data_IF_162465588902
#
_entry.id   IF_162465588902
#
_cell.length_a   1.000
_cell.length_b   1.000
_cell.length_c   1.000
_cell.angle_alpha   90.00
_cell.angle_beta   90.00
_cell.angle_gamma   90.00
#
_symmetry.space_group_name_H-M   'P 1'
#
loop_
_entity.id
_entity.type
_entity.pdbx_description
1 polymer ?
#
# COMPACT_ATOMS: atom_id res chain seq x y z
N UNK A 1 5.08 -18.22 19.79
CA UNK A 1 3.86 -17.80 19.39
C UNK A 1 4.17 -16.84 18.62
N UNK A 2 4.07 -16.28 17.04
CA UNK A 2 4.49 -15.47 16.12
C UNK A 2 3.17 -14.49 16.90
N UNK A 3 4.08 -13.38 16.59
CA UNK A 3 3.65 -11.87 17.28
C UNK A 3 2.88 -11.41 15.76
N UNK A 4 1.87 -10.98 16.26
CA UNK A 4 0.89 -10.07 15.07
C UNK A 4 1.93 -9.59 14.62
N UNK A 5 3.37 -8.37 14.74
CA UNK A 5 4.22 -7.56 13.88
C UNK A 5 4.94 -8.71 12.99
N UNK A 6 5.89 -9.82 13.75
CA UNK A 6 5.84 -10.50 12.38
C UNK A 6 5.67 -11.03 11.45
N UNK A 7 4.30 -11.39 11.52
CA UNK A 7 3.12 -11.67 10.72
C UNK A 7 2.83 -10.85 9.84
N UNK A 8 2.51 -9.60 9.70
CA UNK A 8 2.51 -8.40 8.82
C UNK A 8 3.99 -8.23 8.19
N UNK A 9 5.03 -8.42 8.57
CA UNK A 9 6.69 -7.96 8.46
C UNK A 9 6.99 -8.93 7.31
N UNK A 10 6.38 -10.32 7.34
CA UNK A 10 6.32 -11.05 6.54
C UNK A 10 5.19 -11.08 5.32
N UNK A 11 4.34 -10.88 5.42
CA UNK A 11 3.19 -11.03 4.45
C UNK A 11 2.96 -9.51 3.72
N UNK A 12 3.25 -8.48 4.31
CA UNK A 12 3.42 -7.16 3.60
C UNK A 12 3.86 -7.09 2.58
N UNK A 13 5.44 -7.71 2.27
CA UNK A 13 6.09 -7.54 1.21
C UNK A 13 5.46 -8.76 0.29
N UNK A 14 4.83 -9.69 0.61
CA UNK A 14 4.41 -10.78 -0.23
C UNK A 14 3.07 -10.21 -1.10
N UNK A 15 2.64 -9.55 -0.41
CA UNK A 15 1.43 -8.85 -0.87
C UNK A 15 1.48 -8.14 -1.83
N UNK A 16 2.18 -6.93 -1.70
CA UNK A 16 3.09 -5.95 -2.14
C UNK A 16 3.88 -5.70 -3.19
N UNK A 17 4.95 -6.89 -3.26
CA UNK A 17 6.55 -6.97 -3.85
C UNK A 17 7.34 -5.89 -3.64
N UNK A 18 7.25 -5.66 -2.73
CA UNK A 18 7.90 -4.22 -2.34
C UNK A 18 8.76 -4.51 -0.52
N UNK A 19 10.19 -4.12 -0.47
CA UNK A 19 10.45 -4.67 0.63
C UNK A 19 10.03 -3.39 1.77
N UNK A 20 10.13 -3.92 2.90
CA UNK A 20 9.96 -3.27 3.99
C UNK A 20 10.45 -1.73 4.40
N UNK A 21 11.70 -1.65 3.90
CA UNK A 21 12.38 -0.33 4.22
C UNK A 21 12.60 0.31 3.11
N UNK A 22 11.65 0.33 1.73
CA UNK A 22 11.42 0.92 0.94
C UNK A 22 9.72 1.59 1.19
N UNK A 23 8.79 1.73 2.24
CA UNK A 23 8.15 1.91 2.32
C UNK A 23 8.31 3.39 3.14
N UNK A 24 7.52 4.24 2.96
CA UNK A 24 7.63 5.54 3.58
C UNK A 24 6.43 5.76 5.10
N UNK A 25 6.81 6.48 5.62
CA UNK A 25 5.91 7.31 6.55
C UNK A 25 4.50 7.34 6.30
N UNK A 26 4.18 7.74 5.18
CA UNK A 26 3.01 8.69 4.80
C UNK A 26 2.23 7.05 3.66
N UNK A 27 1.35 6.76 3.93
CA UNK A 27 0.42 5.95 2.97
C UNK A 27 -0.39 6.62 2.39
N UNK A 28 -0.61 6.42 1.01
CA UNK A 28 -1.90 6.26 0.55
C UNK A 28 -2.55 5.47 -0.20
N UNK A 29 -3.77 4.77 0.16
CA UNK A 29 -4.70 3.71 -0.44
C UNK A 29 -5.27 4.53 -1.50
N UNK A 30 -5.47 3.24 -2.37
CA UNK A 30 -6.47 3.64 -3.05
C UNK A 30 -6.57 1.77 -3.96
N UNK A 31 -8.23 1.99 -4.62
CA UNK A 31 -8.65 0.57 -5.37
C UNK A 31 -8.63 1.07 -6.51
N UNK A 32 -7.59 1.61 -7.25
CA UNK A 32 -7.64 2.24 -8.61
C UNK A 32 -6.19 1.95 -9.10
N UNK A 33 -5.77 1.19 -9.79
CA UNK A 33 -4.46 0.82 -10.76
C UNK A 33 -3.96 2.26 -11.38
N UNK A 34 -5.13 2.77 -11.83
CA UNK A 34 -4.22 4.03 -12.48
C UNK A 34 -3.98 5.07 -11.83
N UNK A 35 -4.13 4.89 -10.31
CA UNK A 35 -3.85 6.13 -9.31
C UNK A 35 -2.19 5.73 -8.69
N UNK A 36 -1.75 4.58 -9.28
CA UNK A 36 -0.48 3.82 -8.89
C UNK A 36 0.36 4.31 -10.08
N UNK A 37 -0.17 4.27 -11.30
CA UNK A 37 0.68 4.35 -12.41
C UNK A 37 0.95 5.67 -12.33
N UNK A 38 -0.27 7.04 -12.49
CA UNK A 38 -0.27 8.16 -12.34
C UNK A 38 0.86 8.48 -11.21
N UNK A 39 0.89 8.10 -10.20
CA UNK A 39 1.46 8.22 -8.85
C UNK A 39 3.25 8.16 -9.53
N UNK A 40 3.42 7.16 -10.03
CA UNK A 40 4.55 6.48 -10.44
C UNK A 40 5.21 7.05 -11.31
N UNK A 41 4.66 7.59 -12.57
CA UNK A 41 5.16 8.92 -13.60
C UNK A 41 5.00 9.58 -13.17
N UNK A 42 4.25 10.54 -12.36
CA UNK A 42 4.66 12.20 -11.74
C UNK A 42 5.75 12.11 -11.00
N UNK A 43 6.32 11.18 -10.36
CA UNK A 43 7.05 10.81 -9.01
C UNK A 43 8.76 10.48 -9.82
N UNK A 44 8.53 9.87 -10.66
CA UNK A 44 9.35 8.99 -11.69
C UNK A 44 9.96 7.72 -10.40
N UNK A 45 8.98 7.38 -9.88
CA UNK A 45 9.22 6.01 -9.10
C UNK A 45 8.52 4.46 -9.73
N UNK A 46 9.48 3.50 -9.17
CA UNK A 46 9.17 2.40 -9.50
C UNK A 46 7.69 2.06 -9.13
N UNK A 47 7.43 1.03 -9.77
CA UNK A 47 5.81 0.23 -9.65
C UNK A 47 6.54 -1.01 -8.95
N UNK A 48 5.90 -1.44 -7.65
CA UNK A 48 6.11 -3.11 -6.88
C UNK A 48 5.11 -4.00 -6.93
N UNK A 49 5.34 -4.98 -7.18
CA UNK A 49 3.93 -6.13 -7.14
C UNK A 49 3.25 -5.83 -8.77
N UNK A 50 3.30 -5.41 -9.55
CA UNK A 50 2.68 -5.39 -10.86
C UNK A 50 1.64 -6.61 -11.28
N UNK A 51 2.33 -7.97 -11.02
CA UNK A 51 1.42 -9.31 -11.26
C UNK A 51 1.04 -10.07 -9.15
N UNK A 52 1.38 -8.71 -8.62
CA UNK A 52 0.53 -9.28 -6.43
C UNK A 52 -0.58 -8.70 -6.83
N UNK A 53 -1.33 -9.24 -5.63
CA UNK A 53 -2.65 -8.17 -5.23
C UNK A 53 -2.81 -6.95 -4.87
N UNK A 54 -1.36 -6.55 -4.47
CA UNK A 54 -1.55 -5.09 -3.76
C UNK A 54 -0.35 -4.28 -4.52
N UNK A 55 -0.61 -3.77 -5.96
CA UNK A 55 0.69 -3.03 -6.62
C UNK A 55 1.03 -1.74 -5.40
N UNK A 56 2.04 -1.39 -5.26
CA UNK A 56 2.22 -0.18 -4.81
C UNK A 56 4.23 0.74 -5.10
N UNK A 57 4.39 1.75 -4.69
CA UNK A 57 5.03 2.45 -5.25
C UNK A 57 5.77 3.79 -4.17
N UNK A 58 6.80 4.30 -4.11
CA UNK A 58 7.05 5.10 -3.18
C UNK A 58 7.89 6.23 -3.36
N UNK A 59 7.93 7.88 -3.44
CA UNK A 59 8.55 8.19 -4.01
C UNK A 59 9.70 8.57 -3.17
N UNK A 60 10.38 10.09 -3.83
CA UNK A 60 11.98 10.74 -2.43
C UNK A 60 11.77 10.83 -1.25
N UNK A 61 10.40 11.24 -1.20
CA UNK A 61 9.80 11.91 0.12
C UNK A 61 8.88 11.72 1.08
N UNK A 62 8.95 10.02 0.90
CA UNK A 62 8.42 9.23 1.57
C UNK A 62 7.37 9.18 1.98
N UNK A 63 6.36 9.02 0.73
CA UNK A 63 4.96 9.24 0.59
C UNK A 63 4.97 7.33 -0.18
N UNK A 64 3.87 6.89 0.23
CA UNK A 64 3.81 5.22 -0.44
C UNK A 64 2.27 5.52 -1.13
N UNK A 65 2.18 5.49 -2.09
CA UNK A 65 0.61 4.79 -2.79
C UNK A 65 0.74 3.22 -2.82
N UNK A 66 -0.68 2.63 -2.17
CA UNK A 66 -0.70 1.03 -2.37
C UNK A 66 -2.29 1.05 -3.05
N UNK A 67 -1.86 -0.10 -3.85
CA UNK A 67 -3.73 -0.42 -4.35
C UNK A 67 -4.14 -1.74 -3.80
N UNK A 68 -4.85 -1.59 -2.77
CA UNK A 68 -5.28 -2.73 -2.11
C UNK A 68 -6.51 -3.46 -2.74
N UNK A 69 -6.83 -2.92 -4.03
CA UNK A 69 -8.05 -3.72 -4.41
C UNK A 69 -9.89 -3.27 -4.24
N UNK A 70 -10.40 -3.97 -4.37
CA UNK A 70 -12.14 -3.49 -3.96
C UNK A 70 -11.84 -4.69 -2.74
N UNK A 71 -12.97 -4.35 -2.30
CA UNK A 71 -13.62 -4.89 -0.93
C UNK A 71 -13.37 -4.83 0.74
N UNK A 72 -14.06 -4.96 1.73
CA UNK A 72 -13.78 -4.90 2.99
C UNK A 72 -12.61 -5.92 3.80
N UNK A 73 -12.91 -7.04 2.96
CA UNK A 73 -11.90 -7.90 3.33
C UNK A 73 -10.11 -7.46 3.09
N UNK A 74 -10.43 -6.93 1.75
CA UNK A 74 -8.74 -6.00 1.48
C UNK A 74 -8.56 -5.37 2.34
N UNK A 75 -9.24 -4.18 2.45
CA UNK A 75 -9.31 -2.67 3.31
C UNK A 75 -8.69 -3.28 4.72
N UNK A 76 -9.24 -4.14 4.95
CA UNK A 76 -8.76 -5.29 6.61
C UNK A 76 -7.52 -5.71 6.46
N UNK A 77 -7.31 -6.49 5.99
CA UNK A 77 -5.98 -6.92 5.53
C UNK A 77 -5.14 -5.98 5.21
N UNK A 78 -5.14 -4.86 4.28
CA UNK A 78 -4.04 -4.34 3.75
C UNK A 78 -3.95 -3.19 5.58
N UNK A 79 -4.86 -2.51 6.45
CA UNK A 79 -4.78 -2.18 7.47
C UNK A 79 -3.76 -2.77 8.80
N UNK A 80 -4.07 -4.27 8.97
CA UNK A 80 -4.01 -5.28 9.39
C UNK A 80 -2.11 -5.34 9.04
N UNK A 81 -1.67 -5.00 8.20
CA UNK A 81 -0.64 -5.30 7.32
C UNK A 81 0.32 -3.91 7.56
N UNK A 82 -0.10 -3.13 7.38
CA UNK A 82 0.66 -1.30 7.54
C UNK A 82 1.04 -1.47 8.86
N UNK A 83 0.96 -2.26 10.04
CA UNK A 83 1.36 -2.28 11.38
C UNK A 83 2.85 -2.41 11.31
N UNK A 84 3.29 -3.37 10.09
CA UNK A 84 4.54 -3.16 10.37
C UNK A 84 5.56 -2.43 9.36
N UNK A 85 4.95 -1.40 9.48
CA UNK A 85 5.72 -0.15 8.97
C UNK A 85 5.86 1.07 9.46
N UNK A 86 4.90 0.72 10.85
CA UNK A 86 3.98 1.99 11.69
C UNK A 86 4.24 3.17 11.43
N UNK A 87 3.13 3.85 10.27
CA UNK A 87 3.12 4.52 9.30
C UNK A 87 2.66 6.28 10.12
N UNK A 88 2.82 6.50 10.00
CA UNK A 88 2.57 8.51 10.90
C UNK A 88 0.86 8.79 10.40
N UNK A 89 0.65 7.94 9.03
CA UNK A 89 -0.39 8.39 8.62
C UNK A 89 -1.50 7.94 7.65
N UNK A 90 -2.30 7.39 7.58
CA UNK A 90 -2.76 6.90 6.39
C UNK A 90 -4.15 7.70 5.20
N UNK A 91 -4.07 8.13 4.19
CA UNK A 91 -5.62 8.60 3.76
C UNK A 91 -5.92 7.50 2.25
N UNK A 92 -6.99 7.30 2.55
CA UNK A 92 -7.68 6.62 1.35
C UNK A 92 -8.47 7.45 0.28
N UNK A 93 -7.56 6.86 -0.77
CA UNK A 93 -8.60 8.09 -2.48
C UNK A 93 -9.22 6.89 -2.76
N UNK A 94 -10.59 7.19 -3.20
CA UNK A 94 -11.65 6.22 -3.84
C UNK A 94 -12.58 7.05 -4.26
N UNK A 95 -14.03 6.27 -4.35
CA UNK A 95 -14.68 6.52 -4.62
C UNK A 95 -15.88 6.73 -3.99
N UNK A 96 -17.46 7.56 -3.94
CA UNK A 96 -18.57 7.35 -3.43
C UNK A 96 -19.45 7.52 -3.97
N UNK A 97 -20.34 6.84 -4.06
CA UNK A 97 -21.69 7.31 -4.87
C UNK A 97 -22.68 8.19 -3.77
N UNK A 98 -22.83 9.62 -4.81
CA UNK A 98 -23.37 10.52 -4.27
C UNK A 98 -25.33 10.26 -4.10
N UNK A 99 -25.48 10.26 -2.60
CA UNK A 99 -26.92 9.65 -2.12
C UNK A 99 -27.71 11.56 -1.48
#
# INVERSE_FOLDING_TARGET
MENKLDIAKDWLPRYTGMPLDEFGHHILLTNFSDYVENFANKFNSDIYGEKKPMQASTNSDGLTIINYGIGSPNAATIMDLLVACNPSGVLFLGKCGGF
#
